data_IF_603770806017
#
_entry.id   IF_603770806017
#
_cell.length_a   1.000
_cell.length_b   1.000
_cell.length_c   1.000
_cell.angle_alpha   90.00
_cell.angle_beta   90.00
_cell.angle_gamma   90.00
#
_symmetry.space_group_name_H-M   'P 1'
#
loop_
_entity.id
_entity.type
_entity.pdbx_description
1 polymer ?
#
# COMPACT_ATOMS: atom_id res chain seq x y z
N UNK A 1 15.55 -5.42 -19.14
CA UNK A 1 15.31 -4.25 -18.31
C UNK A 1 16.43 -5.19 -17.33
N UNK A 2 17.64 -4.57 -16.97
CA UNK A 2 18.81 -5.15 -16.28
C UNK A 2 17.94 -5.63 -15.25
N UNK A 3 18.08 -6.71 -14.65
CA UNK A 3 17.89 -7.13 -13.44
C UNK A 3 18.65 -6.08 -12.14
N UNK A 4 17.30 -5.89 -10.78
CA UNK A 4 18.43 -5.69 -10.03
C UNK A 4 19.07 -6.88 -9.02
N UNK A 5 19.97 -6.17 -8.79
CA UNK A 5 20.97 -7.22 -7.49
C UNK A 5 20.46 -7.78 -6.63
N UNK A 6 20.96 -9.02 -6.39
CA UNK A 6 20.22 -9.83 -5.80
C UNK A 6 20.24 -9.52 -4.48
N UNK A 7 21.66 -8.79 -4.13
CA UNK A 7 21.32 -8.91 -2.22
C UNK A 7 20.79 -7.45 -2.04
N UNK A 8 20.67 -6.55 -3.26
CA UNK A 8 19.64 -5.34 -2.79
C UNK A 8 17.65 -5.74 -2.73
N UNK A 9 17.92 -6.92 -3.75
CA UNK A 9 16.20 -7.29 -3.53
C UNK A 9 16.24 -8.06 -2.64
N UNK A 10 16.97 -8.73 -1.81
CA UNK A 10 16.93 -9.28 -0.47
C UNK A 10 16.46 -8.47 0.49
N UNK A 11 17.14 -7.35 0.72
CA UNK A 11 17.26 -6.48 1.54
C UNK A 11 16.04 -5.06 1.45
N UNK A 12 15.56 -5.20 0.32
CA UNK A 12 14.59 -4.01 -0.39
C UNK A 12 13.61 -4.32 0.07
N UNK A 13 12.58 -4.06 1.03
CA UNK A 13 10.91 -4.33 0.81
C UNK A 13 10.82 -2.67 -0.15
N UNK A 14 10.00 -3.36 -0.57
CA UNK A 14 9.45 -2.45 -2.03
C UNK A 14 7.93 -2.31 -1.64
N UNK A 15 7.15 -0.94 -1.54
CA UNK A 15 5.78 -0.69 -1.49
C UNK A 15 5.17 -0.08 -2.64
N UNK A 16 4.06 -0.41 -2.73
CA UNK A 16 3.19 0.09 -3.98
C UNK A 16 1.61 0.23 -3.10
N UNK A 17 1.51 1.59 -3.13
CA UNK A 17 0.22 2.06 -2.66
C UNK A 17 -0.89 2.60 -3.62
N UNK A 18 -1.75 2.54 -3.54
CA UNK A 18 -2.97 2.82 -4.84
C UNK A 18 -4.05 3.30 -4.04
N UNK A 19 -4.67 4.57 -4.01
CA UNK A 19 -5.50 5.51 -3.37
C UNK A 19 -6.71 5.47 -4.46
N UNK A 20 -7.69 5.21 -3.69
CA UNK A 20 -9.25 4.80 -4.62
C UNK A 20 -10.32 5.95 -3.72
N UNK A 21 -10.96 6.37 -4.52
CA UNK A 21 -12.23 7.38 -4.67
C UNK A 21 -13.57 6.06 -4.35
N UNK A 22 -14.55 6.53 -3.69
CA UNK A 22 -15.75 5.93 -4.42
C UNK A 22 -16.43 5.95 -5.29
N UNK A 23 -17.43 5.31 -5.85
CA UNK A 23 -17.98 5.96 -6.78
C UNK A 23 -19.51 7.05 -6.37
N UNK A 24 -19.70 7.62 -7.05
CA UNK A 24 -20.50 8.58 -6.29
C UNK A 24 -22.13 8.15 -5.67
N UNK A 25 -22.14 6.94 -6.57
CA UNK A 25 -23.67 6.02 -6.14
C UNK A 25 -23.30 5.12 -4.91
N UNK A 26 -21.91 4.85 -4.52
CA UNK A 26 -21.61 3.77 -3.82
C UNK A 26 -21.15 4.71 -2.16
N UNK A 27 -22.16 4.04 -1.09
CA UNK A 27 -22.23 4.40 0.16
C UNK A 27 -20.55 4.38 1.01
N UNK A 28 -20.01 4.79 1.80
CA UNK A 28 -18.88 4.20 2.64
C UNK A 28 -19.05 3.07 3.23
N UNK A 29 -20.44 2.79 3.56
CA UNK A 29 -20.87 1.42 4.51
C UNK A 29 -20.76 -0.01 3.69
N UNK A 30 -21.09 0.37 2.06
CA UNK A 30 -21.29 -0.43 0.78
C UNK A 30 -20.03 -0.63 0.48
N UNK A 31 -18.98 0.40 0.32
CA UNK A 31 -17.83 0.10 -0.17
C UNK A 31 -17.07 -0.89 0.92
N UNK A 32 -17.33 -0.08 2.22
CA UNK A 32 -16.23 -1.02 2.94
C UNK A 32 -16.63 -2.52 2.88
N UNK A 33 -18.00 -2.83 3.19
CA UNK A 33 -18.07 -4.31 3.22
C UNK A 33 -18.07 -4.95 1.85
N UNK A 34 -17.81 -4.52 0.46
CA UNK A 34 -17.14 -5.09 -0.86
C UNK A 34 -15.88 -5.27 -0.74
N UNK A 35 -15.02 -3.96 -0.18
CA UNK A 35 -13.63 -3.86 0.13
C UNK A 35 -13.39 -4.99 0.78
N UNK A 36 -14.10 -5.06 2.07
CA UNK A 36 -13.51 -6.24 3.23
C UNK A 36 -13.84 -7.82 2.96
N UNK A 37 -14.93 -7.83 2.74
CA UNK A 37 -15.63 -9.22 2.71
C UNK A 37 -15.71 -9.73 1.45
N UNK A 38 -16.11 -8.81 0.17
CA UNK A 38 -15.80 -9.22 -0.92
C UNK A 38 -14.19 -9.22 -1.61
N UNK A 39 -13.39 -8.15 -1.72
CA UNK A 39 -12.18 -8.22 -2.45
C UNK A 39 -11.16 -8.21 -1.47
N UNK A 40 -10.96 -7.48 -0.59
CA UNK A 40 -9.75 -7.85 0.43
C UNK A 40 -9.46 -9.21 1.09
N UNK A 41 -9.82 -10.07 1.52
CA UNK A 41 -10.01 -11.16 2.42
C UNK A 41 -10.00 -12.21 1.19
N UNK A 42 -10.28 -12.32 -0.28
CA UNK A 42 -10.00 -12.90 -1.27
C UNK A 42 -8.59 -12.89 -1.83
N UNK A 43 -8.32 -11.59 -1.96
CA UNK A 43 -6.93 -11.15 -2.56
C UNK A 43 -6.21 -11.43 -1.91
N UNK A 44 -6.16 -11.60 -0.48
CA UNK A 44 -4.69 -11.59 0.34
C UNK A 44 -4.19 -12.68 0.17
N UNK A 45 -5.40 -13.88 -0.29
CA UNK A 45 -5.26 -15.06 -0.44
C UNK A 45 -4.16 -15.72 -2.24
N UNK A 46 -4.33 -14.50 -2.91
CA UNK A 46 -3.71 -14.39 -4.17
C UNK A 46 -2.74 -13.59 -3.90
N UNK A 47 -2.35 -12.96 -3.15
CA UNK A 47 -1.23 -11.86 -2.71
C UNK A 47 -0.46 -13.12 -2.09
N UNK A 48 -0.40 -14.10 -0.89
CA UNK A 48 -0.10 -14.59 -0.71
C UNK A 48 0.58 -16.11 -1.47
N UNK A 49 0.28 -15.88 -2.13
CA UNK A 49 0.35 -17.33 -3.42
C UNK A 49 1.56 -16.78 -4.25
N UNK A 50 1.28 -15.38 -4.85
CA UNK A 50 2.34 -15.05 -5.56
C UNK A 50 3.79 -14.44 -4.41
N UNK A 51 3.81 -14.77 -3.61
CA UNK A 51 4.73 -13.90 -2.80
C UNK A 51 5.10 -12.52 -2.49
N UNK A 52 3.43 -11.34 -2.23
CA UNK A 52 3.37 -10.51 -2.01
C UNK A 52 3.71 -10.74 0.04
N UNK A 53 4.36 -10.07 0.39
CA UNK A 53 5.05 -10.22 2.13
C UNK A 53 4.38 -9.18 3.01
N UNK A 54 2.83 -8.55 2.75
CA UNK A 54 2.21 -8.23 3.15
C UNK A 54 1.05 -7.51 2.23
N UNK A 55 -0.06 -7.18 2.60
CA UNK A 55 -1.05 -6.50 2.27
C UNK A 55 -2.32 -6.15 3.37
N UNK A 56 -2.60 -4.46 3.15
CA UNK A 56 -3.48 -4.13 3.54
C UNK A 56 -3.89 -2.79 3.46
N UNK A 57 -5.24 -3.05 3.78
CA UNK A 57 -6.12 -1.58 3.60
C UNK A 57 -5.77 -0.47 4.31
N UNK A 58 -5.65 0.50 3.99
CA UNK A 58 -6.26 1.63 4.67
C UNK A 58 -7.53 2.32 4.91
N UNK A 59 -8.74 2.46 5.53
CA UNK A 59 -10.10 3.74 5.21
C UNK A 59 -9.53 4.61 5.67
N UNK A 60 -10.17 5.55 5.61
CA UNK A 60 -10.02 7.11 6.01
C UNK A 60 -11.57 7.97 5.67
N UNK A 61 -12.44 7.07 6.82
CA UNK A 61 -13.73 7.92 6.31
C UNK A 61 -13.83 9.22 6.63
N UNK A 62 -15.12 10.05 6.71
CA UNK A 62 -15.10 11.41 6.78
C UNK A 62 -14.93 11.72 8.47
N UNK A 63 -15.09 11.07 9.41
CA UNK A 63 -14.74 10.98 10.72
C UNK A 63 -13.25 10.89 11.08
N UNK A 64 -12.70 10.41 10.48
CA UNK A 64 -10.76 10.23 10.44
C UNK A 64 -11.07 11.15 9.98
N UNK A 65 -10.90 11.60 8.59
CA UNK A 65 -10.44 12.99 8.11
C UNK A 65 -10.50 13.95 8.69
N UNK A 66 -11.73 14.48 9.31
CA UNK A 66 -11.99 15.42 10.12
C UNK A 66 -11.28 15.58 11.46
N UNK A 67 -10.82 14.52 12.18
CA UNK A 67 -9.58 14.34 12.60
C UNK A 67 -8.27 15.14 12.52
N UNK A 68 -8.02 14.22 11.37
CA UNK A 68 -7.05 15.16 10.74
C UNK A 68 -6.97 16.31 10.27
N UNK A 69 -7.79 16.88 10.11
CA UNK A 69 -7.64 18.23 9.43
C UNK A 69 -7.59 18.99 10.65
N UNK A 70 -8.90 19.01 12.48
CA UNK A 70 -8.37 19.56 13.58
C UNK A 70 -7.10 19.42 13.84
N UNK A 71 -6.20 18.14 13.38
CA UNK A 71 -4.67 18.06 13.92
C UNK A 71 -3.84 19.24 12.92
N UNK A 72 -4.42 19.38 11.70
CA UNK A 72 -3.33 20.19 10.77
C UNK A 72 -3.88 21.14 11.17
N UNK A 73 -4.78 22.13 11.70
CA UNK A 73 -5.52 23.52 12.23
C UNK A 73 -4.37 23.66 13.33
N UNK A 74 -4.11 22.95 14.92
CA UNK A 74 -3.65 22.62 15.48
C UNK A 74 -2.35 22.91 15.21
N UNK A 75 -1.44 22.41 14.30
CA UNK A 75 -0.12 22.51 13.56
C UNK A 75 -0.05 23.39 12.42
N UNK A 76 -0.64 24.85 12.60
CA UNK A 76 -0.52 25.56 11.39
C UNK A 76 -1.03 25.26 10.25
N UNK A 77 -2.15 24.66 9.90
CA UNK A 77 -2.64 23.86 8.16
C UNK A 77 -1.35 24.19 7.39
N UNK A 78 -0.50 23.46 7.56
CA UNK A 78 0.64 22.93 6.22
C UNK A 78 0.88 22.08 5.67
N UNK A 79 -0.61 21.29 5.74
CA UNK A 79 -0.92 19.66 5.36
C UNK A 79 -1.79 19.66 4.56
N UNK A 80 -1.74 18.99 3.38
CA UNK A 80 -2.63 19.03 2.88
C UNK A 80 -3.69 17.16 3.54
N UNK A 81 -4.74 17.61 3.51
CA UNK A 81 -5.48 16.06 3.98
C UNK A 81 -6.13 15.50 3.30
N UNK A 82 -5.49 14.38 2.50
CA UNK A 82 -6.02 13.37 1.38
C UNK A 82 -7.50 13.32 1.66
N UNK A 83 -8.13 13.19 0.63
CA UNK A 83 -9.87 12.82 0.55
C UNK A 83 -10.13 11.02 -0.39
N UNK A 84 -9.40 10.67 0.05
CA UNK A 84 -9.83 8.95 -0.87
C UNK A 84 -10.27 8.67 -0.13
N UNK A 85 -11.08 7.46 -0.06
CA UNK A 85 -11.96 6.46 0.40
C UNK A 85 -11.32 5.71 1.09
N UNK A 86 -10.06 5.12 0.71
CA UNK A 86 -9.18 3.70 0.88
C UNK A 86 -8.02 4.12 0.36
N UNK A 87 -7.04 3.16 0.78
CA UNK A 87 -5.83 3.26 -0.27
C UNK A 87 -5.32 1.45 0.20
N UNK A 88 -4.73 1.16 -0.89
CA UNK A 88 -4.33 -0.66 -0.73
C UNK A 88 -3.23 -0.13 -0.42
N UNK A 89 -2.25 -1.19 -0.21
CA UNK A 89 -0.81 -1.05 0.23
C UNK A 89 -0.29 -2.46 0.10
N UNK A 90 0.60 -2.33 -0.58
CA UNK A 90 1.41 -4.19 -1.32
C UNK A 90 3.13 -3.97 -0.74
N UNK A 91 3.40 -5.21 0.31
CA UNK A 91 5.10 -5.03 0.21
C UNK A 91 5.38 -6.34 -0.29
N UNK A 92 6.47 -6.15 -1.00
CA UNK A 92 7.29 -6.84 -2.47
C UNK A 92 8.62 -6.64 -2.58
N UNK A 93 9.32 -7.63 -3.32
CA UNK A 93 10.94 -7.49 -3.43
C UNK A 93 11.35 -7.35 -4.99
N UNK A 94 10.40 -7.84 -6.07
CA UNK A 94 10.56 -7.25 -7.19
C UNK A 94 8.89 -7.32 -7.70
N UNK A 95 8.97 -6.38 -9.15
CA UNK A 95 8.03 -5.91 -9.95
C UNK A 95 7.62 -7.10 -10.83
N UNK A 96 8.17 -8.69 -10.95
CA UNK A 96 7.65 -10.05 -11.22
C UNK A 96 6.57 -10.05 -10.54
N UNK A 97 6.75 -10.56 -9.30
CA UNK A 97 5.52 -10.88 -8.15
C UNK A 97 4.25 -9.87 -7.81
N UNK A 98 4.42 -8.27 -8.73
CA UNK A 98 3.34 -7.28 -8.96
C UNK A 98 2.42 -8.12 -9.78
N UNK A 99 3.38 -8.25 -11.08
CA UNK A 99 3.00 -8.63 -12.64
C UNK A 99 2.17 -10.02 -12.61
N UNK A 100 2.71 -11.08 -11.64
CA UNK A 100 2.28 -12.01 -11.40
C UNK A 100 1.06 -12.10 -10.87
N UNK A 101 0.89 -11.57 -9.85
CA UNK A 101 -0.72 -11.23 -9.24
C UNK A 101 -1.45 -10.71 -10.09
N UNK A 102 -1.08 -9.14 -10.90
CA UNK A 102 -2.19 -9.17 -12.23
C UNK A 102 -2.68 -10.24 -13.33
N UNK A 103 -1.49 -10.83 -13.54
CA UNK A 103 -1.81 -11.96 -14.25
C UNK A 103 -3.13 -13.23 -13.84
N UNK A 104 -2.74 -12.79 -12.50
CA UNK A 104 -3.64 -13.82 -12.28
C UNK A 104 -5.25 -13.97 -12.16
N UNK A 105 -5.65 -15.02 -12.78
CA UNK A 105 -7.17 -14.84 -13.61
C UNK A 105 -8.20 -14.79 -12.34
N UNK A 106 -7.81 -15.67 -11.20
CA UNK A 106 -8.66 -15.32 -10.01
C UNK A 106 -8.97 -13.72 -9.39
N UNK A 107 -7.64 -12.90 -9.58
CA UNK A 107 -7.38 -11.68 -9.30
C UNK A 107 -7.97 -10.49 -10.54
N UNK A 108 -8.05 -11.23 -11.86
CA UNK A 108 -8.58 -10.41 -13.02
C UNK A 108 -10.10 -10.39 -12.53
N UNK A 109 -10.86 -11.50 -12.52
CA UNK A 109 -12.63 -11.60 -12.14
C UNK A 109 -12.87 -10.92 -10.54
N UNK A 110 -11.86 -10.87 -9.88
CA UNK A 110 -12.33 -9.79 -8.31
C UNK A 110 -12.26 -8.97 -8.52
N UNK A 111 -11.45 -8.26 -9.64
CA UNK A 111 -11.30 -6.82 -10.39
C UNK A 111 -12.23 -6.33 -11.05
N UNK A 112 -12.59 -7.28 -11.97
CA UNK A 112 -14.08 -6.98 -12.81
C UNK A 112 -15.40 -6.74 -12.25
N UNK A 113 -15.30 -7.08 -10.79
CA UNK A 113 -16.79 -6.57 -9.76
C UNK A 113 -16.08 -5.32 -9.52
N UNK A 114 -15.23 -4.78 -9.31
CA UNK A 114 -14.75 -3.81 -8.73
C UNK A 114 -15.94 -1.88 -9.05
N UNK A 115 -16.14 -2.07 -10.60
CA UNK A 115 -16.76 -0.95 -11.12
C UNK A 115 -18.03 -0.48 -10.07
N UNK A 116 -18.43 -0.87 -9.16
CA UNK A 116 -19.96 -0.32 -8.71
C UNK A 116 -19.56 0.02 -7.45
N UNK A 117 -18.60 -0.05 -7.12
CA UNK A 117 -17.79 0.56 -5.67
C UNK A 117 -16.74 1.07 -5.50
N UNK A 118 -16.21 1.39 -6.46
CA UNK A 118 -14.66 1.89 -6.58
C UNK A 118 -14.41 2.56 -7.84
N UNK A 119 -14.31 4.46 -7.94
CA UNK A 119 -13.94 5.14 -9.37
C UNK A 119 -12.93 4.73 -9.97
N UNK A 120 -12.77 4.62 -10.93
CA UNK A 120 -11.24 4.66 -11.45
C UNK A 120 -10.68 5.75 -12.16
N UNK A 121 -11.61 7.11 -11.68
CA UNK A 121 -10.71 8.41 -11.84
C UNK A 121 -10.23 8.94 -10.45
N UNK A 122 -9.16 9.86 -10.83
CA UNK A 122 -8.38 10.09 -9.73
C UNK A 122 -7.67 9.23 -8.94
N UNK A 123 -7.45 8.12 -9.99
CA UNK A 123 -6.23 7.21 -8.89
C UNK A 123 -4.99 7.48 -8.81
N UNK A 124 -4.90 7.28 -7.06
CA UNK A 124 -2.92 8.07 -6.59
C UNK A 124 -2.08 7.04 -6.00
N UNK A 125 -0.94 6.43 -7.18
CA UNK A 125 0.13 5.64 -7.46
C UNK A 125 0.99 5.86 -6.43
N UNK A 126 1.79 5.43 -5.65
CA UNK A 126 3.07 5.41 -4.96
C UNK A 126 3.76 4.09 -5.49
N UNK A 127 5.25 4.14 -5.29
CA UNK A 127 6.24 3.22 -5.46
C UNK A 127 7.61 3.57 -4.69
N UNK A 128 8.13 2.94 -3.45
CA UNK A 128 9.34 3.01 -2.69
C UNK A 128 9.53 1.94 -2.33
N UNK A 129 10.59 1.96 -1.25
CA UNK A 129 10.90 1.38 -0.23
C UNK A 129 10.66 1.48 0.59
N UNK A 130 10.63 0.54 2.39
CA UNK A 130 10.10 0.98 3.05
C UNK A 130 11.23 0.16 4.01
N UNK A 131 12.15 1.56 5.09
CA UNK A 131 12.86 0.89 5.88
C UNK A 131 11.88 1.45 7.27
N UNK A 132 12.17 0.00 8.31
CA UNK A 132 11.05 0.24 9.15
C UNK A 132 12.07 0.26 10.33
N UNK A 133 11.77 1.21 11.57
CA UNK A 133 12.79 1.50 12.82
C UNK A 133 12.40 1.05 13.61
N UNK A 134 10.84 0.59 14.08
CA UNK A 134 10.02 0.15 15.07
C UNK A 134 9.03 -0.28 14.15
N UNK A 135 8.36 -1.63 15.23
CA UNK A 135 7.78 -3.09 14.60
C UNK A 135 7.64 -3.56 16.40
N UNK A 136 6.12 -4.00 16.24
CA UNK A 136 5.86 -4.54 17.50
C UNK A 136 6.34 -3.98 18.42
N UNK A 137 6.10 -2.73 18.63
CA UNK A 137 6.61 -1.74 20.23
C UNK A 137 8.43 -2.17 20.09
N UNK A 138 8.59 -2.82 19.27
CA UNK A 138 10.20 -2.89 19.39
C UNK A 138 11.02 -2.27 18.41
N UNK A 139 12.25 -1.56 18.99
CA UNK A 139 13.18 -0.82 17.84
C UNK A 139 13.70 -2.02 17.43
N UNK A 140 13.71 -1.99 15.81
CA UNK A 140 14.19 -2.91 14.40
C UNK A 140 14.94 -2.38 13.63
N UNK A 141 15.90 -3.13 12.66
CA UNK A 141 17.13 -2.36 11.71
C UNK A 141 17.83 -1.30 12.40
N UNK A 142 17.93 -1.27 13.67
CA UNK A 142 19.19 -0.58 13.86
C UNK A 142 19.94 -1.18 15.28
N UNK A 143 21.57 -0.78 14.60
CA UNK A 143 22.94 -1.65 15.03
C UNK A 143 22.96 -1.36 17.02
N UNK A 144 23.48 -1.76 17.37
CA UNK A 144 23.62 -1.49 19.09
C UNK A 144 24.44 0.15 19.09
N UNK A 145 25.07 0.74 18.27
CA UNK A 145 25.56 1.69 18.17
C UNK A 145 24.73 2.92 17.68
N UNK A 146 23.17 2.90 17.20
CA UNK A 146 22.35 3.18 16.96
C UNK A 146 22.69 4.07 15.63
N UNK A 147 22.95 2.85 14.68
CA UNK A 147 23.24 3.26 13.23
C UNK A 147 21.89 2.78 12.66
N UNK A 148 21.27 3.13 11.14
CA UNK A 148 20.34 2.21 10.35
C UNK A 148 21.72 0.99 10.01
N UNK A 149 20.37 0.01 9.99
CA UNK A 149 20.94 -1.71 9.59
C UNK A 149 20.46 -1.87 8.01
N UNK A 150 20.86 -0.51 7.19
CA UNK A 150 20.12 -1.03 6.12
C UNK A 150 21.59 -0.55 4.74
N UNK A 151 20.98 -1.10 3.43
CA UNK A 151 21.92 -0.63 2.38
C UNK A 151 22.17 0.77 2.23
N UNK A 152 23.13 1.42 1.48
CA UNK A 152 23.22 2.74 1.07
C UNK A 152 22.40 3.46 0.11
N UNK A 153 21.98 4.72 -0.24
CA UNK A 153 21.36 4.96 -1.05
C UNK A 153 21.08 5.32 -2.27
N UNK A 154 22.21 4.68 -2.64
CA UNK A 154 22.68 4.59 -3.61
C UNK A 154 22.16 2.85 -4.40
N UNK A 155 22.55 2.39 -3.16
CA UNK A 155 21.92 0.47 -3.81
C UNK A 155 20.64 0.75 -3.39
N UNK A 156 19.78 1.93 -2.65
CA UNK A 156 18.65 1.14 -2.16
C UNK A 156 17.70 1.88 -3.71
N UNK A 157 18.16 3.26 -3.95
CA UNK A 157 17.48 3.52 -5.11
C UNK A 157 17.96 3.11 -6.25
N UNK A 158 18.20 2.13 -6.90
CA UNK A 158 18.59 1.52 -7.71
C UNK A 158 17.06 0.77 -8.76
N UNK A 159 16.81 1.29 -9.37
CA UNK A 159 15.52 0.36 -10.36
C UNK A 159 14.93 -0.75 -9.82
N UNK A 160 13.50 -0.98 -9.53
CA UNK A 160 13.47 -2.37 -9.07
C UNK A 160 13.31 -3.27 -10.83
#
# INVERSE_FOLDING_TARGET
>A
MASCNPDVQKKRLLRLTVAHYRTETCSPEEMYRWGTEVHAAHVARIHAKHGIEGYAVHWSPASFRGVAKALNANLGDRWVIRDHDMHVEFWFRDMATVAAVAADPDFQALQATEGPYASKIHIEASLGWVEQYVADGKVVNVTPEGKPDFLSFEEMSAAP
#
